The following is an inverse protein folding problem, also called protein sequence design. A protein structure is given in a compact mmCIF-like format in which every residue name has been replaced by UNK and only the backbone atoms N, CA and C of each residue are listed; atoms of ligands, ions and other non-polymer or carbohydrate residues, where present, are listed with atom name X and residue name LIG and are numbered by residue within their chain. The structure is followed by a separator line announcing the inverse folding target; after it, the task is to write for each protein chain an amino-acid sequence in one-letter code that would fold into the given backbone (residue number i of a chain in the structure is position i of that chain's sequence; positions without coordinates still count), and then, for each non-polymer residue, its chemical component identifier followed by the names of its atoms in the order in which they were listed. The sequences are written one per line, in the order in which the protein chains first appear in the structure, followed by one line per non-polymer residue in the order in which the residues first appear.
data_IF_571646805509
#
_entry.id   IF_571646805509
#
_cell.length_a   1.000
_cell.length_b   1.000
_cell.length_c   1.000
_cell.angle_alpha   90.00
_cell.angle_beta   90.00
_cell.angle_gamma   90.00
#
_symmetry.space_group_name_H-M   'P 1'
#
loop_
_entity.id
_entity.type
_entity.pdbx_description
1 polymer ?
#
# COMPACT_ATOMS: atom_id res chain seq x y z
N UNK A 1 -34.10 8.61 16.04
CA UNK A 1 -33.29 8.61 17.46
C UNK A 1 -32.09 7.71 17.07
N UNK A 2 -30.73 8.80 16.71
CA UNK A 2 -29.18 8.26 16.76
C UNK A 2 -29.01 7.41 17.89
N UNK A 3 -29.09 5.46 17.29
CA UNK A 3 -28.74 5.00 18.22
C UNK A 3 -27.22 5.09 18.26
N UNK A 4 -26.92 5.64 19.54
CA UNK A 4 -25.16 5.53 19.79
C UNK A 4 -24.79 4.41 19.30
N UNK A 5 -23.66 4.60 18.32
CA UNK A 5 -23.30 3.60 17.35
C UNK A 5 -22.06 3.52 18.15
N UNK A 6 -21.55 1.94 18.63
CA UNK A 6 -20.61 1.34 18.83
C UNK A 6 -19.35 1.96 18.14
N UNK A 7 -19.16 2.00 16.98
CA UNK A 7 -18.35 2.11 16.15
C UNK A 7 -17.66 4.37 15.94
N UNK A 8 -18.53 4.69 16.36
CA UNK A 8 -18.65 6.41 16.17
C UNK A 8 -18.24 6.46 17.77
N UNK A 9 -18.32 5.96 18.93
CA UNK A 9 -17.96 5.91 20.44
C UNK A 9 -16.02 5.99 20.66
N UNK A 10 -15.41 5.01 19.65
CA UNK A 10 -14.06 4.63 19.39
C UNK A 10 -13.46 5.85 18.60
N UNK A 11 -14.44 6.82 18.36
CA UNK A 11 -13.50 7.53 17.01
C UNK A 11 -13.83 9.74 17.80
N UNK A 12 -15.16 9.16 18.46
CA UNK A 12 -15.38 10.79 18.88
C UNK A 12 -13.94 11.36 19.97
N UNK A 13 -13.62 10.71 20.58
CA UNK A 13 -12.44 11.31 21.94
C UNK A 13 -11.34 10.86 21.26
N UNK A 14 -10.49 11.78 20.84
CA UNK A 14 -9.19 11.28 20.30
C UNK A 14 -8.53 12.22 20.52
N UNK A 15 -7.33 11.36 20.88
CA UNK A 15 -5.99 12.26 21.52
C UNK A 15 -5.30 13.69 20.43
N UNK A 16 -4.39 13.99 21.24
CA UNK A 16 -3.80 15.87 20.47
C UNK A 16 -3.09 14.95 19.53
N UNK A 17 -1.82 13.31 19.82
CA UNK A 17 -1.01 12.71 19.34
C UNK A 17 -1.22 12.54 17.84
N UNK A 18 -2.47 11.53 18.16
CA UNK A 18 -3.41 10.88 16.64
C UNK A 18 -3.79 12.44 16.01
N UNK A 19 -4.15 13.26 16.33
CA UNK A 19 -4.66 14.65 15.58
C UNK A 19 -3.43 15.39 14.80
N UNK A 20 -2.37 15.00 15.70
CA UNK A 20 -0.94 15.88 15.25
C UNK A 20 -0.46 14.54 13.73
N UNK A 21 -0.40 13.60 14.28
CA UNK A 21 -0.34 12.86 12.98
C UNK A 21 -0.80 12.57 11.77
N UNK A 22 -2.30 13.00 11.74
CA UNK A 22 -3.42 13.24 10.69
C UNK A 22 -2.66 14.05 10.20
N UNK A 23 -2.96 15.41 10.78
CA UNK A 23 -2.25 16.83 10.33
C UNK A 23 -1.00 16.80 9.36
N UNK A 24 0.05 16.08 9.68
CA UNK A 24 1.12 15.77 8.86
C UNK A 24 1.12 14.85 7.81
N UNK A 25 0.72 14.36 8.26
CA UNK A 25 -0.16 12.56 6.93
C UNK A 25 -1.05 13.73 5.68
N UNK A 26 -1.72 14.52 6.25
CA UNK A 26 -2.78 15.12 5.20
C UNK A 26 -2.11 16.66 4.52
N UNK A 27 -0.62 16.67 5.27
CA UNK A 27 0.01 17.48 5.11
C UNK A 27 1.11 16.99 3.43
N UNK A 28 1.39 15.86 4.11
CA UNK A 28 2.05 15.12 2.93
C UNK A 28 1.25 15.02 1.85
N UNK A 29 0.36 14.27 1.99
CA UNK A 29 -0.98 14.11 0.64
C UNK A 29 -0.91 15.18 -0.24
N UNK A 30 -1.05 16.72 0.96
CA UNK A 30 -1.14 17.60 -0.23
C UNK A 30 0.14 17.94 -0.67
N UNK A 31 1.16 17.62 -0.54
CA UNK A 31 2.46 17.38 -1.10
C UNK A 31 2.55 16.55 -2.48
N UNK A 32 2.11 15.77 -2.03
CA UNK A 32 2.22 14.50 -2.76
C UNK A 32 1.61 15.02 -4.14
N UNK A 33 0.87 15.55 -4.04
CA UNK A 33 -0.74 15.70 -4.64
C UNK A 33 -0.24 16.80 -5.66
N UNK A 34 0.04 17.96 -5.13
CA UNK A 34 0.70 19.13 -5.73
C UNK A 34 2.01 18.92 -6.51
N UNK A 35 2.80 17.62 -5.81
CA UNK A 35 4.01 18.01 -6.16
C UNK A 35 4.51 16.62 -7.10
N UNK A 36 3.67 15.62 -7.40
CA UNK A 36 3.68 14.59 -8.55
C UNK A 36 3.67 15.03 -9.54
N UNK A 37 5.14 15.22 -10.20
CA UNK A 37 5.43 16.04 -11.78
C UNK A 37 6.44 14.11 -12.26
N UNK A 38 6.19 13.09 -11.10
CA UNK A 38 6.70 12.39 -11.91
C UNK A 38 7.06 11.81 -13.51
N UNK A 39 7.35 11.30 -14.15
CA UNK A 39 6.70 10.89 -15.26
C UNK A 39 5.88 9.57 -14.88
N UNK A 40 4.98 9.33 -16.44
CA UNK A 40 4.33 8.23 -16.41
C UNK A 40 5.23 7.39 -16.44
N UNK A 41 6.11 6.75 -17.12
CA UNK A 41 6.80 5.88 -16.99
C UNK A 41 7.70 5.45 -15.34
N UNK A 42 7.84 6.62 -14.72
CA UNK A 42 8.60 6.66 -13.51
C UNK A 42 7.37 5.57 -12.86
N UNK A 43 6.75 6.14 -12.32
CA UNK A 43 5.39 5.86 -11.88
C UNK A 43 4.58 4.71 -12.03
N UNK A 44 5.33 3.81 -13.25
CA UNK A 44 4.80 2.87 -13.96
C UNK A 44 6.11 1.82 -13.25
N UNK A 45 7.08 2.03 -12.98
CA UNK A 45 8.68 1.41 -12.45
C UNK A 45 7.76 1.03 -11.12
N UNK A 46 7.75 2.51 -10.62
CA UNK A 46 7.05 2.21 -8.99
C UNK A 46 6.58 1.76 -8.43
N UNK A 47 5.34 1.84 -9.26
CA UNK A 47 4.17 0.68 -9.16
C UNK A 47 4.25 -0.12 -9.21
N UNK A 48 5.02 -0.97 -10.39
CA UNK A 48 5.73 -2.14 -10.36
C UNK A 48 6.06 -3.12 -9.22
N UNK A 49 7.18 -2.10 -9.08
CA UNK A 49 8.18 -2.31 -7.59
C UNK A 49 7.24 -2.79 -6.53
N UNK A 50 6.62 -1.64 -6.14
CA UNK A 50 5.37 -1.41 -5.16
C UNK A 50 4.33 -3.02 -5.07
N UNK A 51 4.00 -3.17 -6.07
CA UNK A 51 3.38 -4.46 -6.25
C UNK A 51 4.13 -5.72 -6.13
N UNK A 52 5.07 -5.99 -5.96
CA UNK A 52 6.03 -7.24 -5.93
C UNK A 52 6.38 -6.86 -4.38
N UNK A 53 6.63 -5.72 -3.89
CA UNK A 53 7.23 -6.10 -2.64
C UNK A 53 6.18 -5.88 -1.38
N UNK A 54 4.25 -5.17 -1.76
CA UNK A 54 3.56 -5.55 -1.25
C UNK A 54 3.01 -6.60 -1.38
N UNK A 55 3.19 -7.09 -2.31
CA UNK A 55 2.17 -8.86 -2.28
C UNK A 55 3.78 -9.93 -1.12
N UNK A 56 5.33 -9.92 -1.23
CA UNK A 56 6.01 -10.61 -0.56
C UNK A 56 5.72 -10.07 0.62
N UNK A 57 5.69 -8.96 1.13
CA UNK A 57 5.32 -8.61 2.54
C UNK A 57 4.15 -8.91 3.20
N UNK A 58 2.74 -8.75 2.75
CA UNK A 58 1.48 -9.18 2.93
C UNK A 58 1.53 -10.30 3.05
N UNK A 59 2.26 -11.51 2.02
CA UNK A 59 2.09 -13.15 2.24
C UNK A 59 2.91 -13.61 3.69
N UNK A 60 4.21 -12.99 3.53
CA UNK A 60 5.24 -13.27 4.91
C UNK A 60 4.80 -12.83 6.22
N UNK A 61 3.72 -11.79 6.16
CA UNK A 61 2.94 -11.50 7.83
C UNK A 61 1.99 -12.44 7.68
N UNK A 62 1.39 -13.45 6.84
CA UNK A 62 0.72 -14.54 6.88
C UNK A 62 1.66 -16.27 7.17
N UNK A 63 3.12 -15.84 6.81
CA UNK A 63 4.15 -17.07 7.07
C UNK A 63 4.41 -17.35 5.91
N UNK A 64 4.70 -17.09 5.04
CA UNK A 64 4.83 -17.45 3.27
C UNK A 64 6.08 -17.04 3.50
N UNK A 65 7.14 -18.06 2.57
CA UNK A 65 8.94 -17.51 2.31
C UNK A 65 9.11 -16.84 1.04
N UNK A 66 8.10 -16.51 0.17
CA UNK A 66 8.91 -16.00 -1.05
C UNK A 66 9.40 -14.23 -0.88
N UNK A 67 10.74 -14.38 -1.25
CA UNK A 67 11.39 -12.98 -1.00
C UNK A 67 10.80 -12.10 -2.41
N UNK A 68 10.88 -10.89 -2.45
CA UNK A 68 10.55 -9.74 -3.41
C UNK A 68 11.45 -10.46 -4.59
N UNK A 69 12.55 -11.02 -4.97
CA UNK A 69 12.75 -11.67 -6.41
C UNK A 69 12.34 -12.68 -6.67
N UNK A 70 11.57 -13.62 -5.72
CA UNK A 70 11.06 -15.06 -5.76
C UNK A 70 9.54 -14.60 -6.51
N UNK A 71 8.86 -13.40 -5.68
CA UNK A 71 7.74 -12.69 -6.22
C UNK A 71 7.96 -12.73 -7.80
N UNK A 72 8.55 -11.23 -8.23
CA UNK A 72 8.96 -11.02 -9.03
C UNK A 72 9.52 -11.99 -10.68
N UNK A 73 10.18 -13.21 -10.16
CA UNK A 73 10.43 -14.18 -10.94
C UNK A 73 8.99 -14.85 -11.00
N UNK A 74 8.37 -15.21 -10.06
CA UNK A 74 6.62 -16.09 -10.61
C UNK A 74 6.21 -15.06 -11.01
N UNK A 75 5.75 -13.41 -10.89
CA UNK A 75 4.88 -13.23 -11.74
C UNK A 75 5.65 -12.52 -13.35
N UNK A 76 7.01 -13.29 -13.72
CA UNK A 76 7.77 -13.36 -14.82
C UNK A 76 7.32 -14.87 -15.57
N UNK A 77 6.52 -15.76 -15.17
CA UNK A 77 5.88 -17.46 -14.98
C UNK A 77 7.42 -17.76 -15.40
N UNK A 78 8.57 -17.49 -14.27
CA UNK A 78 9.74 -18.42 -13.87
C UNK A 78 9.43 -19.23 -13.25
N UNK A 79 9.38 -20.41 -13.26
CA UNK A 79 9.13 -21.16 -12.68
C UNK A 79 10.04 -21.54 -10.85
N UNK A 80 9.54 -21.90 -9.50
CA UNK A 80 10.63 -21.55 -8.13
C UNK A 80 10.58 -22.76 -7.99
N UNK A 81 11.41 -23.82 -8.56
CA UNK A 81 10.72 -25.15 -7.46
C UNK A 81 11.34 -25.30 -6.25
N UNK A 82 11.84 -24.19 -5.81
CA UNK A 82 11.99 -24.25 -4.20
C UNK A 82 11.13 -24.03 -2.86
N UNK A 83 9.82 -23.41 -3.01
CA UNK A 83 8.98 -23.00 -2.82
C UNK A 83 7.26 -24.45 -2.99
N UNK A 84 6.36 -24.20 -1.79
CA UNK A 84 5.48 -24.92 -1.34
C UNK A 84 4.25 -24.32 -2.93
N UNK A 85 3.56 -24.85 -3.05
CA UNK A 85 2.69 -24.36 -3.88
C UNK A 85 1.60 -23.70 -3.44
N UNK A 86 1.32 -23.51 -2.27
CA UNK A 86 0.92 -22.54 -1.46
C UNK A 86 1.04 -21.34 -1.27
N UNK A 87 2.59 -21.16 -1.23
CA UNK A 87 3.07 -19.93 -0.89
C UNK A 87 2.94 -19.39 -2.57
N UNK A 88 3.00 -19.43 -3.63
CA UNK A 88 2.98 -19.12 -5.02
C UNK A 88 1.50 -19.07 -5.10
N UNK A 89 0.70 -19.94 -4.74
CA UNK A 89 -0.70 -19.82 -5.35
C UNK A 89 -1.31 -18.12 -4.44
N UNK A 90 -1.00 -17.80 -3.07
CA UNK A 90 -1.11 -16.62 -2.10
C UNK A 90 -0.51 -15.39 -2.78
N UNK A 91 0.50 -15.70 -3.29
CA UNK A 91 1.47 -14.51 -3.95
C UNK A 91 0.93 -13.99 -5.08
N UNK A 92 0.71 -15.15 -6.14
CA UNK A 92 -0.48 -14.81 -7.40
C UNK A 92 -1.42 -14.20 -7.35
N UNK A 93 -2.17 -14.56 -6.34
CA UNK A 93 -3.70 -14.13 -5.79
C UNK A 93 -3.49 -12.76 -5.08
N UNK A 94 -3.14 -12.44 -4.59
CA UNK A 94 -2.45 -11.17 -3.90
C UNK A 94 -2.01 -9.78 -4.53
N UNK A 95 -1.11 -10.66 -5.91
CA UNK A 95 -0.44 -9.65 -6.99
C UNK A 95 -1.50 -9.37 -7.63
N UNK A 96 -2.50 -10.22 -8.63
CA UNK A 96 -3.39 -9.96 -9.38
C UNK A 96 -4.41 -9.30 -8.73
N UNK A 97 -5.15 -9.16 -7.23
CA UNK A 97 -6.11 -8.38 -6.94
C UNK A 97 -5.57 -7.10 -6.68
N UNK A 98 -4.05 -6.58 -6.06
CA UNK A 98 -3.46 -5.47 -6.04
C UNK A 98 -3.09 -4.62 -7.14
N UNK A 99 -3.11 -5.07 -8.03
CA UNK A 99 -2.74 -4.65 -9.40
C UNK A 99 -4.24 -4.36 -10.02
N UNK A 100 -5.19 -4.77 -9.74
CA UNK A 100 -6.36 -4.68 -9.84
C UNK A 100 -7.21 -3.17 -8.86
N UNK A 101 -6.47 -3.29 -7.66
CA UNK A 101 -6.90 -2.01 -7.20
C UNK A 101 -6.26 -0.87 -7.40
N UNK A 102 -4.91 -0.89 -7.50
CA UNK A 102 -4.55 0.19 -8.14
C UNK A 102 -4.49 0.80 -9.59
N UNK A 103 -5.04 -0.20 -10.70
CA UNK A 103 -5.28 -0.33 -11.85
C UNK A 103 -6.87 0.57 -11.55
N UNK A 104 -7.85 0.23 -10.97
CA UNK A 104 -9.09 0.60 -11.43
C UNK A 104 -9.81 0.92 -9.71
N UNK A 105 -9.15 1.35 -9.34
CA UNK A 105 -9.76 1.95 -7.87
C UNK A 105 -10.87 2.98 -8.03
N UNK A 106 -11.15 3.60 -8.87
CA UNK A 106 -12.07 4.76 -8.98
C UNK A 106 -13.41 3.91 -9.54
N UNK A 107 -13.20 2.95 -10.44
CA UNK A 107 -14.60 2.63 -10.44
C UNK A 107 -14.90 1.35 -9.76
N UNK A 108 -14.00 1.05 -8.93
CA UNK A 108 -14.48 -0.14 -7.75
C UNK A 108 -15.41 0.62 -6.79
N UNK A 109 -16.51 -0.11 -6.69
CA UNK A 109 -17.06 0.57 -5.38
C UNK A 109 -17.17 -0.24 -4.23
N UNK A 110 -16.61 0.11 -2.63
CA UNK A 110 -16.44 -0.35 -1.19
C UNK A 110 -17.93 -0.71 -1.37
N UNK A 111 -18.71 -2.08 -0.98
CA UNK A 111 -19.83 -2.97 -0.52
C UNK A 111 -19.18 -4.14 0.21
N UNK A 112 -20.12 -4.81 1.15
CA UNK A 112 -19.94 -6.18 1.10
C UNK A 112 -19.71 -7.29 0.20
N UNK A 113 -20.55 -6.60 -0.98
CA UNK A 113 -20.41 -8.07 -2.13
C UNK A 113 -19.01 -7.85 -3.09
N UNK A 114 -18.58 -6.70 -3.28
CA UNK A 114 -17.02 -5.86 -3.35
C UNK A 114 -15.94 -6.91 -2.57
N UNK A 115 -16.22 -6.61 -0.84
CA UNK A 115 -15.40 -7.62 0.06
C UNK A 115 -15.41 -8.98 -0.15
N UNK A 116 -16.53 -9.67 -0.45
CA UNK A 116 -16.43 -11.24 -0.96
C UNK A 116 -16.02 -11.36 -2.05
N UNK A 117 -16.41 -10.49 -3.27
CA UNK A 117 -15.83 -10.82 -4.76
C UNK A 117 -14.22 -10.72 -4.17
N UNK A 118 -13.47 -9.53 -3.96
CA UNK A 118 -12.19 -9.57 -3.50
C UNK A 118 -11.55 -10.61 -2.80
N UNK A 119 -12.37 -11.29 -1.63
CA UNK A 119 -11.99 -12.55 -0.99
C UNK A 119 -11.65 -13.59 -2.32
N UNK A 120 -12.71 -13.63 -3.41
CA UNK A 120 -12.90 -14.68 -3.67
C UNK A 120 -11.57 -14.60 -4.96
N UNK A 121 -11.63 -13.34 -5.04
CA UNK A 121 -10.29 -13.02 -6.25
C UNK A 121 -8.72 -13.40 -5.38
N UNK A 122 -8.66 -13.00 -4.45
CA UNK A 122 -7.89 -13.09 -3.34
C UNK A 122 -7.01 -14.68 -3.40
N UNK A 123 -8.13 -15.98 -3.09
CA UNK A 123 -7.73 -16.98 -3.25
C UNK A 123 -7.98 -17.58 -4.45
N UNK A 124 -8.08 -17.07 -5.56
CA UNK A 124 -8.63 -17.75 -6.76
C UNK A 124 -7.87 -18.68 -7.01
N UNK A 125 -6.30 -18.70 -6.85
CA UNK A 125 -5.25 -19.70 -7.40
C UNK A 125 -5.35 -20.64 -5.73
N UNK A 126 -5.65 -20.56 -4.59
CA UNK A 126 -5.25 -21.55 -3.43
C UNK A 126 -6.62 -22.85 -3.16
N UNK A 127 -6.44 -23.65 -3.85
CA UNK A 127 -6.71 -24.74 -3.89
C UNK A 127 -7.67 -25.36 -2.69
N UNK A 128 -6.75 -25.15 -1.32
CA UNK A 128 -7.53 -25.90 -0.47
C UNK A 128 -8.71 -24.83 0.57
N UNK A 129 -8.91 -23.56 -0.40
CA UNK A 129 -9.55 -22.53 -0.09
C UNK A 129 -10.78 -22.78 -1.11
N UNK A 130 -10.76 -23.57 -2.19
CA UNK A 130 -12.13 -23.26 -3.01
C UNK A 130 -13.47 -22.87 -2.75
N UNK A 131 -13.40 -24.11 -1.99
CA UNK A 131 -14.59 -24.55 -1.00
C UNK A 131 -16.00 -23.21 -0.46
N UNK A 132 -14.79 -22.38 0.14
CA UNK A 132 -15.43 -21.02 0.71
C UNK A 132 -14.82 -19.62 0.56
N UNK A 133 -14.04 -19.86 -0.71
CA UNK A 133 -14.04 -18.58 -1.41
C UNK A 133 -14.16 -17.10 -1.47
N UNK A 134 -15.34 -16.15 -1.38
CA UNK A 134 -15.89 -15.31 -0.98
C UNK A 134 -17.11 -15.81 -0.24
N UNK A 135 -17.38 -17.01 0.55
CA UNK A 135 -18.01 -16.69 1.62
C UNK A 135 -17.77 -16.59 2.99
N UNK A 136 -18.43 -16.38 4.20
CA UNK A 136 -18.54 -15.81 5.31
C UNK A 136 -18.16 -17.16 5.69
N UNK A 137 -17.14 -17.38 7.38
CA UNK A 137 -17.06 -18.69 7.69
C UNK A 137 -18.25 -19.04 8.55
N UNK A 138 -18.01 -20.76 8.13
CA UNK A 138 -19.87 -21.04 8.75
C UNK A 138 -19.22 -21.74 9.75
N UNK A 139 -17.86 -21.84 10.11
CA UNK A 139 -17.67 -22.63 11.50
C UNK A 139 -16.43 -21.59 12.26
N UNK A 140 -16.11 -21.48 13.45
CA UNK A 140 -15.24 -21.18 14.22
C UNK A 140 -14.37 -20.69 14.17
N UNK A 141 -13.22 -19.54 13.77
CA UNK A 141 -12.41 -19.42 13.92
C UNK A 141 -11.21 -18.56 14.47
N UNK A 142 -10.25 -18.83 14.92
CA UNK A 142 -9.19 -17.62 15.65
C UNK A 142 -7.74 -17.55 15.33
N UNK A 143 -7.79 -16.44 15.70
CA UNK A 143 -6.58 -15.92 14.36
C UNK A 143 -5.39 -16.36 15.55
N UNK A 144 -4.24 -17.46 15.43
CA UNK A 144 -3.15 -17.42 15.66
C UNK A 144 -2.23 -16.55 15.38
N UNK A 145 -1.38 -16.42 16.77
CA UNK A 145 0.32 -15.89 16.54
C UNK A 145 0.93 -17.52 16.28
N UNK A 146 1.92 -16.89 14.95
CA UNK A 146 3.14 -17.96 14.67
C UNK A 146 4.64 -17.92 14.62
N UNK A 147 5.05 -18.63 15.26
CA UNK A 147 6.51 -18.48 15.57
C UNK A 147 7.35 -18.40 14.04
N UNK A 148 8.33 -18.30 13.90
CA UNK A 148 9.96 -18.08 12.60
C UNK A 148 9.73 -19.67 12.04
N UNK A 149 8.99 -20.21 12.97
CA UNK A 149 9.12 -22.19 12.65
C UNK A 149 7.96 -22.47 12.34
N UNK A 150 7.00 -21.94 12.13
CA UNK A 150 5.70 -21.82 12.19
C UNK A 150 4.53 -22.77 13.10
N UNK A 151 5.01 -22.81 14.42
CA UNK A 151 4.42 -23.20 15.14
C UNK A 151 3.18 -21.85 15.89
N UNK A 152 2.58 -22.29 16.14
CA UNK A 152 1.24 -21.67 17.05
C UNK A 152 1.63 -21.40 18.48
N UNK A 153 2.31 -20.17 18.79
CA UNK A 153 2.57 -19.07 19.51
C UNK A 153 1.67 -19.09 20.62
N UNK A 154 0.12 -18.68 20.26
CA UNK A 154 -1.08 -18.29 21.17
C UNK A 154 -1.89 -18.05 20.45
N UNK A 155 -2.91 -18.32 20.51
CA UNK A 155 -4.32 -17.52 20.25
C UNK A 155 -4.43 -15.98 20.50
N UNK A 156 -4.31 -15.32 19.25
CA UNK A 156 -4.68 -13.79 19.61
C UNK A 156 -5.54 -13.24 20.39
N UNK A 157 -7.15 -13.14 19.84
CA UNK A 157 -8.30 -13.53 19.90
C UNK A 157 -9.18 -14.18 19.86
N UNK A 158 -10.35 -14.38 20.43
CA UNK A 158 -11.38 -15.03 19.58
C UNK A 158 -12.34 -13.79 18.71
N UNK A 159 -12.48 -14.54 18.14
CA UNK A 159 -13.32 -13.48 16.84
C UNK A 159 -14.75 -13.99 16.90
N UNK A 160 -15.58 -12.73 16.16
CA UNK A 160 -16.88 -12.94 16.17
C UNK A 160 -17.52 -14.42 15.98
N UNK A 161 -18.91 -14.81 16.26
CA UNK A 161 -19.28 -16.33 16.30
C UNK A 161 -19.58 -16.23 14.40
N UNK A 162 -19.44 -17.44 14.36
CA UNK A 162 -19.92 -17.91 12.62
C UNK A 162 -21.28 -17.07 11.80
N UNK A 163 -22.84 -17.23 13.26
CA UNK A 163 -23.98 -17.18 13.02
C UNK A 163 -24.10 -15.49 13.10
N UNK A 164 -23.10 -14.61 13.86
CA UNK A 164 -23.07 -12.96 13.92
C UNK A 164 -22.62 -12.49 13.07
N UNK A 165 -21.30 -12.98 12.25
CA UNK A 165 -20.37 -12.32 11.22
C UNK A 165 -21.20 -11.85 10.00
N UNK A 166 -22.07 -12.78 9.50
CA UNK A 166 -23.10 -11.68 8.29
C UNK A 166 -23.28 -10.39 8.72
N UNK A 167 -24.30 -10.30 10.32
CA UNK A 167 -25.07 -9.66 10.56
C UNK A 167 -23.74 -8.02 10.91
N UNK A 168 -22.72 -8.06 11.71
CA UNK A 168 -21.42 -7.46 12.12
C UNK A 168 -20.97 -7.34 11.05
N UNK A 169 -20.46 -7.88 10.33
CA UNK A 169 -20.06 -7.24 8.43
C UNK A 169 -20.91 -6.26 7.66
N UNK A 170 -22.39 -6.35 7.93
CA UNK A 170 -23.40 -5.60 6.90
C UNK A 170 -23.29 -4.25 7.84
N UNK A 171 -23.40 -4.19 9.82
CA UNK A 171 -23.58 -3.20 10.12
C UNK A 171 -21.80 -2.25 9.95
N UNK A 172 -21.26 -2.88 9.74
CA UNK A 172 -19.39 -2.62 9.79
C UNK A 172 -19.53 -1.43 8.25
N UNK A 173 -20.01 -2.32 6.91
CA UNK A 173 -20.08 -1.44 6.02
C UNK A 173 -20.88 -0.29 5.77
N UNK A 174 -21.96 -1.11 6.42
CA UNK A 174 -22.77 0.50 6.42
C UNK A 174 -22.55 1.34 7.23
N UNK A 175 -22.24 1.60 8.16
CA UNK A 175 -21.45 2.59 9.17
C UNK A 175 -19.77 3.03 8.03
N UNK A 176 -19.62 2.57 7.75
CA UNK A 176 -18.29 2.91 6.58
C UNK A 176 -18.31 3.52 5.79
N UNK A 177 -19.45 3.00 4.74
CA UNK A 177 -19.71 4.23 4.12
C UNK A 177 -20.88 5.21 3.94
N UNK A 178 -21.54 5.30 5.27
CA UNK A 178 -22.36 6.60 5.56
C UNK A 178 -21.04 7.62 6.26
N UNK A 179 -20.11 6.89 7.19
CA UNK A 179 -19.47 7.97 7.82
C UNK A 179 -18.38 8.95 6.66
N UNK A 180 -18.11 8.16 5.76
CA UNK A 180 -17.32 8.44 4.68
C UNK A 180 -18.50 9.71 4.27
N UNK A 181 -19.19 9.10 3.46
CA UNK A 181 -20.20 9.95 2.58
C UNK A 181 -20.56 10.97 3.35
N UNK A 182 -21.21 10.79 4.77
CA UNK A 182 -21.01 12.00 5.69
C UNK A 182 -19.87 13.45 6.08
N UNK A 183 -18.83 13.09 5.67
CA UNK A 183 -17.83 13.75 6.31
C UNK A 183 -17.67 14.05 8.18
N UNK A 184 -18.46 12.86 8.73
CA UNK A 184 -18.45 13.71 9.84
C UNK A 184 -17.06 13.13 10.50
N UNK A 185 -16.28 12.20 10.34
CA UNK A 185 -14.77 12.08 11.00
C UNK A 185 -13.91 12.08 9.68
N UNK A 186 -12.84 12.20 10.03
CA UNK A 186 -11.60 12.06 9.70
C UNK A 186 -11.42 10.68 8.69
N UNK A 187 -11.10 10.88 7.86
CA UNK A 187 -11.31 9.50 6.74
C UNK A 187 -10.13 8.27 7.28
N UNK A 188 -8.94 8.45 7.71
CA UNK A 188 -7.93 7.96 8.49
C UNK A 188 -8.33 7.28 9.62
N UNK A 189 -9.34 8.17 10.60
CA UNK A 189 -10.17 7.49 11.52
C UNK A 189 -10.78 6.34 10.89
N UNK A 190 -11.84 6.43 10.37
CA UNK A 190 -12.94 5.66 9.48
C UNK A 190 -12.23 4.60 9.04
N UNK A 191 -11.28 4.59 8.12
CA UNK A 191 -10.23 3.40 7.60
C UNK A 191 -9.51 2.66 9.23
N UNK A 192 -9.27 3.00 9.86
CA UNK A 192 -8.68 3.23 10.64
C UNK A 192 -9.52 2.10 11.82
N UNK A 193 -10.80 2.55 12.18
CA UNK A 193 -11.91 1.85 12.82
C UNK A 193 -12.26 0.73 12.22
N UNK A 194 -12.39 0.93 10.87
CA UNK A 194 -12.95 -0.46 9.76
C UNK A 194 -12.18 -1.45 9.90
N UNK A 195 -10.91 -1.10 9.76
CA UNK A 195 -9.76 -2.28 9.59
C UNK A 195 -9.14 -2.87 10.61
N UNK A 196 -9.77 -2.52 12.05
CA UNK A 196 -9.39 -2.83 13.46
C UNK A 196 -10.92 -3.82 13.54
N UNK A 197 -12.02 -3.87 13.70
CA UNK A 197 -12.96 -4.26 13.21
C UNK A 197 -13.39 -5.41 12.71
N UNK A 198 -12.84 -5.39 11.47
CA UNK A 198 -13.25 -6.22 10.60
C UNK A 198 -12.18 -7.44 10.62
N UNK A 199 -10.50 -6.98 11.14
CA UNK A 199 -9.74 -8.13 11.54
C UNK A 199 -10.15 -8.72 13.01
N UNK A 200 -11.36 -8.28 14.07
CA UNK A 200 -11.88 -8.82 14.89
C UNK A 200 -12.78 -9.56 14.63
N UNK A 201 -13.79 -9.12 13.42
CA UNK A 201 -15.11 -9.57 13.09
C UNK A 201 -14.47 -11.54 12.10
N UNK A 202 -12.92 -11.12 11.38
CA UNK A 202 -12.18 -11.92 11.02
C UNK A 202 -13.04 -13.08 10.02
N UNK A 203 -14.23 -12.38 9.22
CA UNK A 203 -15.32 -12.86 8.65
C UNK A 203 -15.29 -14.07 7.58
N UNK A 204 -13.59 -14.22 6.96
CA UNK A 204 -13.65 -15.59 6.13
C UNK A 204 -12.52 -16.19 7.20
N UNK A 205 -12.47 -17.81 6.46
CA UNK A 205 -12.23 -19.21 6.73
C UNK A 205 -10.38 -18.55 7.30
N UNK A 206 -9.70 -18.12 5.94
CA UNK A 206 -8.57 -17.72 6.05
C UNK A 206 -8.41 -16.39 4.63
N UNK A 207 -7.19 -15.84 4.99
CA UNK A 207 -7.16 -14.67 3.99
C UNK A 207 -7.27 -13.15 4.23
N UNK A 208 -8.36 -13.29 5.95
CA UNK A 208 -8.50 -11.55 6.25
C UNK A 208 -7.53 -10.86 6.90
N UNK A 209 -6.30 -11.29 6.97
CA UNK A 209 -5.19 -10.50 7.24
C UNK A 209 -4.61 -9.48 5.75
N UNK A 210 -4.37 -10.36 4.35
CA UNK A 210 -4.47 -9.93 3.57
C UNK A 210 -5.26 -9.03 2.88
N UNK A 211 -6.74 -9.52 2.82
CA UNK A 211 -7.71 -8.83 2.25
C UNK A 211 -7.92 -7.39 3.05
N UNK A 212 -7.60 -7.24 4.48
CA UNK A 212 -7.59 -6.33 5.30
C UNK A 212 -6.76 -5.15 4.60
N UNK A 213 -5.25 -5.81 4.37
CA UNK A 213 -4.40 -4.56 3.54
C UNK A 213 -5.10 -4.21 1.99
N UNK A 214 -5.45 -5.23 1.38
CA UNK A 214 -6.09 -4.61 0.25
C UNK A 214 -7.39 -3.72 0.38
N UNK A 215 -8.32 -3.41 1.16
CA UNK A 215 -9.04 -2.99 1.29
C UNK A 215 -8.62 -1.64 2.12
N UNK A 216 -7.77 -1.50 2.91
CA UNK A 216 -6.70 0.08 3.54
C UNK A 216 -6.18 0.49 2.12
N UNK A 217 -5.99 -0.12 1.10
CA UNK A 217 -5.36 0.67 -0.14
C UNK A 217 -6.63 1.01 -1.08
N UNK A 218 -7.50 0.31 -0.92
CA UNK A 218 -8.74 0.35 -1.93
C UNK A 218 -9.23 2.06 -1.29
N UNK A 219 -9.96 1.92 -0.28
CA UNK A 219 -10.51 2.84 0.81
C UNK A 219 -9.25 4.04 1.01
N UNK A 220 -8.32 4.59 1.24
CA UNK A 220 -7.28 4.97 1.01
C UNK A 220 -7.06 5.96 -0.11
N UNK A 221 -7.02 4.76 -1.16
CA UNK A 221 -7.15 5.72 -2.68
C UNK A 221 -8.39 6.39 -2.97
N UNK A 222 -9.51 5.97 -2.29
CA UNK A 222 -10.96 6.57 -2.56
C UNK A 222 -10.79 7.95 -2.15
N UNK A 223 -10.11 8.33 -0.50
CA UNK A 223 -10.12 9.33 0.14
C UNK A 223 -8.99 9.89 -0.39
N UNK A 224 -7.94 9.75 -1.24
CA UNK A 224 -7.48 11.05 -1.98
C UNK A 224 -6.09 10.40 -1.81
N UNK A 225 -5.60 9.25 -0.90
CA UNK A 225 -4.31 9.21 -0.38
C UNK A 225 -3.21 8.47 -2.07
N UNK A 226 -3.19 9.42 -2.95
CA UNK A 226 -2.49 8.88 -4.39
C UNK A 226 -1.49 8.43 -3.96
N UNK A 227 -0.44 8.03 -2.80
CA UNK A 227 0.14 7.32 -2.89
C UNK A 227 1.09 6.49 -2.85
N UNK A 228 -0.76 5.60 -2.20
CA UNK A 228 -0.68 4.72 -2.35
C UNK A 228 -0.09 3.25 -3.11
N UNK A 229 -0.19 3.54 -4.28
CA UNK A 229 0.56 2.50 -5.58
C UNK A 229 2.55 2.65 -5.05
N UNK A 230 2.74 3.67 -4.39
CA UNK A 230 4.21 4.14 -4.61
C UNK A 230 4.43 3.72 -3.65
N UNK A 231 4.39 3.43 -2.66
CA UNK A 231 5.42 3.27 -1.42
C UNK A 231 4.24 1.80 -0.70
N UNK A 232 4.94 0.42 -0.22
CA UNK A 232 4.43 -0.57 0.40
C UNK A 232 4.07 -0.40 1.85
N UNK A 233 2.85 -0.08 2.03
CA UNK A 233 2.18 0.05 3.54
C UNK A 233 2.28 -1.17 4.48
N UNK A 234 2.33 -2.57 3.29
CA UNK A 234 2.73 -4.02 3.63
C UNK A 234 3.75 -4.44 4.18
N UNK A 235 5.07 -3.67 3.76
CA UNK A 235 6.36 -3.82 3.69
C UNK A 235 6.77 -3.17 5.48
N UNK A 236 5.90 -2.01 5.34
CA UNK A 236 5.77 -0.79 6.89
C UNK A 236 5.73 -1.69 7.89
N UNK A 237 4.49 -2.62 7.72
CA UNK A 237 3.74 -3.39 8.77
C UNK A 237 4.51 -5.10 9.18
N UNK A 238 5.19 -5.52 7.65
CA UNK A 238 6.00 -6.51 7.96
C UNK A 238 7.37 -6.16 8.93
N UNK A 239 7.98 -5.41 8.67
CA UNK A 239 9.01 -4.41 9.38
C UNK A 239 8.57 -4.14 10.50
N UNK A 240 7.42 -3.63 11.03
CA UNK A 240 7.12 -3.49 12.65
C UNK A 240 5.73 -4.69 13.32
N UNK A 241 6.03 -5.79 12.25
CA UNK A 241 4.84 -7.08 12.57
C UNK A 241 4.72 -7.22 14.33
N UNK A 242 5.45 -7.34 15.13
CA UNK A 242 5.50 -7.95 16.26
C UNK A 242 4.62 -6.66 17.06
N UNK A 243 4.98 -5.21 16.96
CA UNK A 243 4.09 -4.11 17.48
C UNK A 243 2.65 -4.14 16.35
N UNK A 244 2.60 -4.58 15.56
CA UNK A 244 1.18 -4.43 14.48
C UNK A 244 0.39 -5.51 15.12
N UNK A 245 0.91 -6.43 15.88
CA UNK A 245 -0.33 -7.74 16.24
C UNK A 245 -0.41 -7.16 17.61
N UNK A 246 0.52 -6.50 18.63
CA UNK A 246 0.85 -6.69 19.89
C UNK A 246 -0.79 -5.38 20.31
N UNK A 247 -1.06 -3.97 19.28
CA UNK A 247 -1.53 -3.21 19.43
C UNK A 247 -3.03 -3.22 18.92
N UNK A 248 -3.19 -4.26 17.87
CA UNK A 248 -4.55 -5.24 17.69
C UNK A 248 -5.16 -5.14 18.80
N UNK A 249 -4.34 -6.42 19.55
CA UNK A 249 -4.52 -7.28 20.74
C UNK A 249 -5.04 -6.09 21.55
N UNK A 250 -4.03 -4.78 22.01
CA UNK A 250 -4.35 -4.42 23.03
C UNK A 250 -6.16 -3.85 22.57
N UNK A 251 -6.31 -3.13 21.57
CA UNK A 251 -7.52 -2.36 21.40
C UNK A 251 -8.45 -3.98 21.19
N UNK A 252 -7.82 -4.66 20.70
CA UNK A 252 -9.52 -5.60 20.46
C UNK A 252 -9.86 -6.57 22.02
N UNK A 253 -9.11 -6.77 22.81
CA UNK A 253 -9.49 -7.08 23.77
C UNK A 253 -10.65 -6.20 24.54
N UNK A 254 -10.40 -4.97 24.40
CA UNK A 254 -11.65 -3.77 24.72
C UNK A 254 -13.24 -3.83 24.25
N UNK A 255 -13.49 -4.67 22.72
CA UNK A 255 -14.25 -4.44 22.35
C UNK A 255 -15.77 -5.43 22.89
N UNK A 256 -16.63 -4.73 22.69
CA UNK A 256 -17.98 -5.69 23.37
C UNK A 256 -18.21 -4.96 24.76
N UNK A 257 -17.17 -4.07 25.39
CA UNK A 257 -17.08 -3.71 27.05
C UNK A 257 -17.68 -2.45 27.16
N UNK A 258 -17.68 -1.82 28.27
CA UNK A 258 -18.37 -0.62 28.06
C UNK A 258 -17.22 0.55 27.86
N UNK A 259 -16.08 0.25 27.95
CA UNK A 259 -14.97 1.12 27.42
C UNK A 259 -13.86 0.89 26.40
N UNK A 260 -14.77 0.76 25.21
CA UNK A 260 -13.99 0.23 23.59
C UNK A 260 -12.62 1.54 23.70
N UNK A 261 -11.58 0.35 23.32
CA UNK A 261 -10.78 1.79 22.79
C UNK A 261 -9.41 1.20 22.37
N UNK A 262 -9.75 1.51 20.68
CA UNK A 262 -8.91 1.39 19.64
C UNK A 262 -7.86 2.55 19.54
N UNK A 263 -7.31 3.47 20.95
CA UNK A 263 -5.94 4.18 20.44
C UNK A 263 -4.84 3.19 20.09
N UNK A 264 -4.31 2.68 21.03
CA UNK A 264 -2.79 1.98 20.96
C UNK A 264 -3.19 1.34 19.37
N UNK A 265 -4.45 0.99 18.64
CA UNK A 265 -4.31 0.22 17.14
C UNK A 265 -4.10 1.79 16.41
N UNK A 266 -4.97 2.62 16.48
CA UNK A 266 -4.94 4.00 15.99
C UNK A 266 -3.43 4.67 15.63
N UNK A 267 -2.87 4.68 17.12
CA UNK A 267 -1.56 4.80 16.91
C UNK A 267 -0.34 4.26 15.76
N UNK A 268 -0.42 3.19 15.59
CA UNK A 268 0.64 1.99 15.01
C UNK A 268 -0.27 2.44 13.75
N UNK A 269 -1.36 2.28 13.18
CA UNK A 269 -2.13 2.94 12.05
C UNK A 269 -1.37 3.81 11.24
N UNK A 270 -1.63 4.87 12.14
CA UNK A 270 -1.34 6.45 11.73
C UNK A 270 -0.07 6.67 11.67
N UNK A 271 0.98 5.81 12.76
CA UNK A 271 2.53 6.00 12.30
C UNK A 271 3.36 5.39 10.92
N UNK A 272 2.41 3.96 10.49
CA UNK A 272 2.67 3.57 9.47
C UNK A 272 2.13 4.64 8.04
N UNK A 273 0.91 5.12 8.05
CA UNK A 273 0.97 6.03 7.39
C UNK A 273 1.71 7.32 7.06
N UNK A 274 1.83 7.56 8.48
CA UNK A 274 3.00 8.79 8.52
C UNK A 274 4.00 8.66 7.44
N UNK A 275 4.59 7.09 7.86
CA UNK A 275 6.12 6.84 7.40
C UNK A 275 5.99 6.23 5.95
N UNK A 276 4.75 6.20 5.70
CA UNK A 276 4.30 5.70 3.99
C UNK A 276 4.91 7.19 3.61
N UNK A 277 3.38 8.34 3.92
CA UNK A 277 3.53 9.46 3.36
C UNK A 277 5.18 10.69 3.06
N UNK A 278 5.92 10.09 4.54
CA UNK A 278 7.51 10.81 4.03
C UNK A 278 7.98 9.86 3.40
N UNK A 279 8.22 8.75 3.05
CA UNK A 279 8.88 8.41 2.20
C UNK A 279 8.61 8.24 0.85
N UNK A 280 6.80 8.51 0.73
CA UNK A 280 6.48 9.07 -0.20
C UNK A 280 6.93 10.67 -1.17
N UNK A 281 6.82 11.26 -0.86
CA UNK A 281 7.23 12.77 -0.15
C UNK A 281 8.92 12.59 -0.77
N UNK A 282 9.47 11.97 -0.11
CA UNK A 282 11.09 11.86 -0.73
C UNK A 282 11.20 11.37 -1.90
N UNK A 283 9.67 10.41 -2.49
CA UNK A 283 10.13 10.09 -4.18
C UNK A 283 9.89 11.01 -4.98
N UNK A 284 9.61 12.55 -4.38
CA UNK A 284 9.41 13.84 -5.30
C UNK A 284 10.41 14.28 -4.76
N UNK A 285 11.80 14.34 -3.94
CA UNK A 285 12.82 15.41 -3.56
C UNK A 285 13.56 14.67 -4.95
N UNK A 286 14.50 16.52 -5.14
CA UNK A 286 14.99 16.36 -6.32
C UNK A 286 16.27 15.30 -6.68
N UNK A 287 16.41 14.54 -5.25
CA UNK A 287 17.72 13.50 -5.40
C UNK A 287 17.24 12.01 -5.92
N UNK A 288 16.29 11.37 -5.93
CA UNK A 288 15.60 10.72 -6.44
C UNK A 288 15.33 10.63 -8.00
N UNK A 289 16.11 11.25 -8.97
CA UNK A 289 15.83 11.98 -10.28
C UNK A 289 16.24 10.17 -10.97
N UNK A 290 17.59 9.83 -10.43
CA UNK A 290 18.03 8.66 -10.83
C UNK A 290 17.28 7.41 -10.69
N UNK A 291 16.25 6.79 -10.09
CA UNK A 291 15.24 5.71 -9.98
C UNK A 291 14.10 6.85 -11.30
N UNK A 292 13.97 7.99 -11.94
CA UNK A 292 12.87 8.05 -12.73
C UNK A 292 13.53 8.02 -14.23
N UNK A 293 14.95 8.30 -14.48
CA UNK A 293 15.36 8.24 -15.55
C UNK A 293 15.57 7.10 -16.31
N UNK A 294 15.28 6.47 -17.40
CA UNK A 294 15.88 5.90 -18.10
C UNK A 294 17.27 5.52 -18.47
N UNK A 295 17.99 4.31 -18.56
CA UNK A 295 19.53 4.04 -18.72
C UNK A 295 20.33 4.99 -19.56
N UNK A 296 19.61 5.12 -20.76
CA UNK A 296 20.22 6.33 -21.22
C UNK A 296 19.77 7.92 -20.62
N UNK A 297 19.08 8.67 -19.94
CA UNK A 297 18.98 9.21 -19.32
C UNK A 297 19.53 9.44 -18.41
N UNK A 298 20.18 8.52 -17.54
CA UNK A 298 20.89 8.17 -16.44
C UNK A 298 21.99 8.61 -16.86
N UNK A 299 23.06 8.13 -18.07
CA UNK A 299 23.64 8.30 -18.91
C UNK A 299 24.11 9.57 -19.53
N UNK A 300 23.44 10.12 -19.36
CA UNK A 300 23.25 11.99 -19.93
C UNK A 300 23.41 12.66 -18.79
N UNK A 301 22.26 12.71 -17.86
CA UNK A 301 22.50 13.24 -16.30
C UNK A 301 23.92 12.74 -15.25
N UNK A 302 24.85 11.56 -15.25
CA UNK A 302 25.41 11.38 -14.94
C UNK A 302 27.17 11.96 -15.60
N UNK A 303 27.02 12.05 -16.94
CA UNK A 303 27.75 12.91 -17.65
C UNK A 303 27.88 14.12 -16.97
N UNK A 304 26.54 15.07 -17.24
CA UNK A 304 26.36 16.61 -16.92
C UNK A 304 26.55 16.58 -15.68
N UNK A 305 26.89 15.80 -14.74
CA UNK A 305 26.80 15.88 -13.26
C UNK A 305 28.62 16.47 -13.13
N UNK A 306 29.65 16.40 -14.06
CA UNK A 306 31.06 16.22 -13.70
C UNK A 306 31.97 16.78 -14.81
N UNK A 307 30.72 17.90 -15.55
CA UNK A 307 31.10 19.03 -16.59
C UNK A 307 30.75 19.80 -15.84
N UNK A 308 30.95 20.93 -16.72
CA UNK A 308 30.36 22.34 -15.97
C UNK A 308 29.31 22.52 -17.19
N UNK A 309 29.81 22.23 -18.86
CA UNK A 309 28.78 22.42 -19.46
C UNK A 309 29.17 21.78 -20.81
N UNK A 310 28.11 20.95 -21.60
CA UNK A 310 28.98 20.24 -22.65
C UNK A 310 27.73 20.32 -23.85
N UNK A 311 28.07 20.38 -25.11
CA UNK A 311 26.96 20.04 -26.46
C UNK A 311 26.63 18.60 -26.68
N UNK A 312 25.59 18.86 -27.33
CA UNK A 312 24.78 17.49 -27.14
C UNK A 312 25.94 16.80 -27.91
N UNK A 313 26.94 16.79 -28.77
CA UNK A 313 27.73 15.93 -29.73
C UNK A 313 28.55 15.38 -28.58
N UNK A 314 29.06 16.11 -27.60
CA UNK A 314 29.78 15.71 -26.53
C UNK A 314 29.42 14.89 -25.38
N UNK A 315 27.94 14.85 -25.09
CA UNK A 315 27.23 14.72 -23.96
C UNK A 315 27.03 12.93 -24.98
N UNK A 316 26.75 12.75 -26.15
CA UNK A 316 26.35 11.51 -26.96
C UNK A 316 27.64 10.70 -26.79
N UNK A 317 28.85 11.03 -27.50
CA UNK A 317 30.11 10.64 -27.15
C UNK A 317 30.98 10.04 -26.00
N UNK A 318 30.19 11.08 -24.98
CA UNK A 318 30.71 10.55 -23.47
C UNK A 318 29.79 9.74 -22.67
N UNK A 319 28.63 9.84 -23.05
CA UNK A 319 27.40 9.43 -22.26
C UNK A 319 27.02 7.80 -22.63
N UNK A 320 27.75 7.90 -24.42
CA UNK A 320 27.73 6.53 -25.24
C UNK A 320 25.96 6.05 -25.56
N UNK A 321 25.38 7.27 -26.12
CA UNK A 321 23.94 7.47 -26.11
C UNK A 321 23.70 7.97 -27.45
N UNK A 322 23.25 7.37 -28.45
CA UNK A 322 22.99 8.12 -29.60
C UNK A 322 22.31 9.82 -29.29
N UNK A 323 22.64 10.38 -30.21
CA UNK A 323 22.50 12.11 -30.71
C UNK A 323 20.75 12.49 -30.48
N UNK A 324 20.20 11.38 -31.31
CA UNK A 324 18.69 11.92 -31.25
C UNK A 324 17.82 11.59 -29.51
N UNK A 325 18.78 10.55 -28.88
CA UNK A 325 18.10 10.63 -27.54
C UNK A 325 19.09 11.03 -26.84
N UNK A 326 20.20 11.99 -26.37
CA UNK A 326 20.36 12.49 -26.01
C UNK A 326 19.77 14.25 -25.91
N UNK A 327 19.38 14.22 -27.14
CA UNK A 327 18.23 15.82 -27.42
C UNK A 327 17.28 15.42 -26.32
N UNK A 328 16.38 13.99 -26.20
CA UNK A 328 15.09 13.81 -25.72
C UNK A 328 15.25 14.00 -24.56
N UNK A 329 16.85 13.13 -24.16
CA UNK A 329 17.31 13.00 -22.48
C UNK A 329 17.45 15.02 -21.95
N UNK A 330 17.46 15.53 -22.46
CA UNK A 330 18.11 16.53 -22.22
C UNK A 330 16.93 17.31 -22.04
N UNK A 331 15.80 17.85 -23.22
CA UNK A 331 14.59 17.62 -22.60
C UNK A 331 13.53 17.61 -21.99
N UNK A 332 13.97 15.82 -21.16
CA UNK A 332 13.61 15.67 -19.98
C UNK A 332 14.16 16.49 -18.88
N UNK A 333 15.22 16.49 -19.00
CA UNK A 333 16.03 17.08 -17.64
C UNK A 333 16.00 18.34 -17.27
N UNK A 334 15.63 19.31 -18.20
CA UNK A 334 14.87 20.90 -18.78
C UNK A 334 13.61 20.63 -17.81
N UNK A 335 12.89 20.29 -18.38
CA UNK A 335 11.24 19.80 -17.59
C UNK A 335 11.65 19.91 -16.22
N UNK A 336 12.06 18.89 -15.71
CA UNK A 336 12.58 18.00 -14.58
C UNK A 336 13.62 19.13 -13.87
N UNK A 337 13.76 20.65 -14.30
CA UNK A 337 14.81 21.63 -13.62
C UNK A 337 15.99 20.93 -13.36
N UNK A 338 16.67 20.03 -13.75
CA UNK A 338 17.75 19.83 -13.49
C UNK A 338 19.01 20.36 -14.21
N UNK A 339 18.93 20.74 -15.58
CA UNK A 339 19.91 21.27 -16.29
C UNK A 339 18.96 22.89 -16.93
N UNK A 340 19.69 23.65 -17.24
CA UNK A 340 19.61 24.11 -18.37
C UNK A 340 19.84 24.46 -19.75
N UNK A 341 19.41 24.66 -20.82
CA UNK A 341 19.68 24.71 -21.90
C UNK A 341 20.50 26.69 -22.36
N UNK A 342 21.74 26.38 -22.49
CA UNK A 342 22.82 27.40 -22.59
C UNK A 342 23.21 27.25 -24.24
N UNK A 343 22.66 28.97 -24.94
CA UNK A 343 22.66 28.89 -26.27
C UNK A 343 21.68 28.50 -27.14
N UNK A 344 21.68 29.05 -28.50
CA UNK A 344 20.76 28.61 -29.36
C UNK A 344 21.35 27.77 -30.77
N UNK A 345 21.10 27.11 -31.47
CA UNK A 345 21.20 26.36 -32.70
C UNK A 345 22.49 25.76 -32.24
N UNK A 346 23.06 26.26 -33.56
CA UNK A 346 25.08 25.30 -33.08
C UNK A 346 25.73 25.65 -32.00
N UNK A 347 25.34 27.01 -31.21
CA UNK A 347 25.92 27.07 -29.61
C UNK A 347 25.57 26.26 -28.89
N UNK A 348 24.41 25.43 -28.50
CA UNK A 348 23.51 24.90 -27.82
C UNK A 348 24.27 24.12 -27.13
N UNK A 349 24.24 24.17 -25.62
CA UNK A 349 25.06 23.75 -24.77
C UNK A 349 24.22 23.57 -23.30
N UNK A 350 24.37 22.46 -22.62
CA UNK A 350 23.73 22.07 -21.40
C UNK A 350 24.65 22.09 -20.26
N UNK A 351 23.99 22.52 -19.38
CA UNK A 351 24.54 22.56 -17.86
C UNK A 351 23.94 22.20 -16.70
N UNK A 352 24.32 22.02 -15.63
CA UNK A 352 23.40 21.54 -14.64
C UNK A 352 23.20 22.79 -13.37
N UNK A 353 21.64 23.06 -12.98
CA UNK A 353 21.22 24.39 -12.52
C UNK A 353 21.55 23.77 -10.94
#
# INVERSE_FOLDING_TARGET
MLKNNRFDKRIVSISAEIWSKITKIDEMKGQWTAGARLSPQALGRLKQSVLITSTGASTRIEGARLSDEDVEKLMRGIDIQKFADRDKQEAQGYFELLKNIFDSWKFLKFSENAIKHFHKELLKYVRKDESHRGDYKKGENKVQMIDAVGNSVGVLFDTTPAYLTSKEMQELVEWTQKSLAEEKYHPLLIVGNFIVEFLQIHPFQDGNGRLSRILTNLLLLKEGYLYMPYISHEKLIEDNKPDYYLTLRKSQKTFKTDHEDISPWLDFFLIIFLKQSERAVDLLSKENIEKLLSKNQMAVWQYLQVVEEAAPSEIAKNAKVARPTVNQAADKLIKLKKIERVGQGRSTRYRKL
#
